data_IF_268308165005
#
_entry.id   IF_268308165005
#
_cell.length_a   1.000
_cell.length_b   1.000
_cell.length_c   1.000
_cell.angle_alpha   90.00
_cell.angle_beta   90.00
_cell.angle_gamma   90.00
#
_symmetry.space_group_name_H-M   'P 1'
#
loop_
_entity.id
_entity.type
_entity.pdbx_description
1 polymer ?
#
# COMPACT_ATOMS: atom_id res chain seq x y z
N UNK A 1 42.94 22.16 18.83
CA UNK A 1 43.30 20.65 18.63
C UNK A 1 41.91 19.67 18.84
N UNK A 2 40.70 19.11 17.76
CA UNK A 2 39.98 18.95 18.08
C UNK A 2 40.42 17.29 18.46
N UNK A 3 39.42 16.72 19.43
CA UNK A 3 39.72 15.27 19.27
C UNK A 3 39.30 14.55 18.94
N UNK A 4 39.45 13.69 17.66
CA UNK A 4 38.59 13.23 16.68
C UNK A 4 38.75 11.74 17.03
N UNK A 5 36.98 11.45 17.92
CA UNK A 5 36.69 10.24 18.49
C UNK A 5 36.36 9.40 17.12
N UNK A 6 36.91 8.39 16.78
CA UNK A 6 36.53 7.48 15.69
C UNK A 6 35.06 6.80 16.20
N UNK A 7 34.25 7.17 15.51
CA UNK A 7 32.62 6.65 15.57
C UNK A 7 32.69 5.40 14.17
N UNK A 8 31.75 4.62 14.42
CA UNK A 8 31.26 3.79 13.96
C UNK A 8 29.78 3.52 13.86
N UNK A 9 28.78 3.94 12.72
CA UNK A 9 27.33 3.17 12.73
C UNK A 9 27.43 1.92 12.46
N UNK A 10 27.22 1.38 14.02
CA UNK A 10 26.56 -0.01 13.96
C UNK A 10 25.01 0.44 13.94
N UNK A 11 24.44 -0.48 13.46
CA UNK A 11 22.78 -0.92 12.92
C UNK A 11 22.96 -1.07 14.22
N UNK A 12 21.93 -0.37 15.04
CA UNK A 12 21.39 -0.87 16.08
C UNK A 12 20.02 -1.15 15.71
N UNK A 13 20.27 -2.56 15.88
CA UNK A 13 18.64 -3.21 15.16
C UNK A 13 19.39 -4.03 13.77
N UNK A 14 20.32 -4.55 13.24
CA UNK A 14 20.18 -5.48 12.29
C UNK A 14 19.28 -6.62 11.87
N UNK A 15 18.62 -6.61 10.99
CA UNK A 15 18.21 -7.07 10.21
C UNK A 15 18.40 -8.49 10.64
N UNK A 16 17.58 -9.16 11.85
CA UNK A 16 17.59 -10.44 11.79
C UNK A 16 16.14 -10.98 11.23
N UNK A 17 16.65 -11.44 10.18
CA UNK A 17 15.79 -11.92 9.50
C UNK A 17 14.65 -12.58 9.81
N UNK A 18 13.46 -12.37 9.19
CA UNK A 18 11.91 -11.87 9.98
C UNK A 18 11.28 -14.31 10.40
N UNK A 19 12.32 -14.60 9.11
CA UNK A 19 12.42 -15.90 9.15
C UNK A 19 13.46 -16.80 10.08
N UNK A 20 14.59 -15.98 10.63
CA UNK A 20 15.56 -16.85 10.96
C UNK A 20 15.47 -16.86 13.06
N UNK A 21 14.96 -18.35 13.12
CA UNK A 21 14.55 -18.28 14.49
C UNK A 21 15.39 -19.52 15.16
N UNK A 22 15.06 -19.65 16.40
CA UNK A 22 16.59 -20.74 17.21
C UNK A 22 16.70 -21.59 16.94
N UNK A 23 15.93 -22.08 16.33
CA UNK A 23 15.89 -23.91 15.10
C UNK A 23 17.15 -23.52 14.05
N UNK A 24 17.45 -22.46 13.65
CA UNK A 24 18.29 -21.98 12.58
C UNK A 24 19.66 -21.44 13.25
N UNK A 25 19.69 -20.92 14.28
CA UNK A 25 20.92 -20.13 15.15
C UNK A 25 21.38 -21.90 15.66
N UNK A 26 20.61 -22.74 16.23
CA UNK A 26 21.35 -23.62 16.89
C UNK A 26 21.98 -24.39 15.91
N UNK A 27 21.21 -25.34 14.86
CA UNK A 27 21.57 -25.71 13.54
C UNK A 27 23.21 -25.07 12.77
N UNK A 28 23.39 -23.67 13.01
CA UNK A 28 24.35 -22.78 12.90
C UNK A 28 25.62 -23.49 13.73
N UNK A 29 25.16 -23.30 14.94
CA UNK A 29 25.83 -23.13 15.91
C UNK A 29 26.52 -24.91 16.04
N UNK A 30 25.77 -25.72 15.55
CA UNK A 30 26.07 -26.96 15.21
C UNK A 30 27.08 -27.41 13.72
N UNK A 31 26.53 -26.51 13.15
CA UNK A 31 27.71 -26.89 11.70
C UNK A 31 28.77 -26.56 12.23
N UNK A 32 28.76 -24.97 13.02
CA UNK A 32 30.27 -24.87 13.32
C UNK A 32 31.14 -25.46 13.91
N UNK A 33 30.54 -25.64 15.09
CA UNK A 33 30.77 -26.63 15.88
C UNK A 33 31.93 -27.96 15.23
N UNK A 34 31.14 -28.21 14.60
CA UNK A 34 31.53 -30.12 13.66
C UNK A 34 32.47 -28.89 12.87
N UNK A 35 32.64 -28.13 12.34
CA UNK A 35 33.60 -27.20 11.07
C UNK A 35 35.01 -27.13 12.29
N UNK A 36 34.75 -26.99 13.27
CA UNK A 36 36.00 -26.21 14.32
C UNK A 36 36.41 -27.72 14.40
N UNK A 37 35.85 -29.43 14.83
CA UNK A 37 36.23 -30.45 15.11
C UNK A 37 36.92 -30.82 13.76
N UNK A 38 36.49 -30.67 13.00
CA UNK A 38 36.85 -31.52 11.47
C UNK A 38 38.32 -30.73 11.38
N UNK A 39 38.47 -29.54 10.93
CA UNK A 39 40.19 -28.32 11.02
C UNK A 39 40.87 -28.94 12.09
N UNK A 40 40.37 -29.20 13.68
CA UNK A 40 41.54 -29.31 13.76
C UNK A 40 41.98 -30.90 14.14
N UNK A 41 40.84 -32.19 13.43
CA UNK A 41 41.54 -33.29 12.81
C UNK A 41 42.34 -33.53 11.89
N UNK A 42 41.99 -32.43 10.89
CA UNK A 42 42.80 -32.04 9.92
C UNK A 42 44.39 -31.79 10.11
N UNK A 43 44.12 -31.08 11.19
CA UNK A 43 45.54 -30.01 11.60
C UNK A 43 46.42 -31.31 12.50
N UNK A 44 45.59 -31.67 12.79
CA UNK A 44 46.68 -32.76 13.84
C UNK A 44 47.07 -33.83 13.15
N UNK A 45 46.02 -34.25 11.99
CA UNK A 45 46.67 -35.51 11.15
C UNK A 45 45.54 -36.81 11.61
N UNK A 46 44.69 -36.66 12.48
CA UNK A 46 43.77 -37.29 13.44
C UNK A 46 43.33 -38.37 12.70
N UNK A 47 43.10 -39.89 12.92
CA UNK A 47 42.94 -40.95 12.57
C UNK A 47 41.50 -40.70 11.78
N UNK A 48 40.46 -40.35 12.60
CA UNK A 48 39.05 -40.25 12.74
C UNK A 48 38.79 -38.52 11.72
N UNK A 49 39.32 -38.55 10.83
CA UNK A 49 39.23 -37.36 9.89
C UNK A 49 37.78 -37.19 9.09
N UNK A 50 38.09 -38.81 8.33
CA UNK A 50 36.86 -39.19 7.77
C UNK A 50 35.23 -38.74 8.47
N UNK A 51 35.64 -39.34 9.66
CA UNK A 51 34.31 -39.18 10.69
C UNK A 51 33.68 -37.77 10.91
N UNK A 52 34.70 -36.93 11.60
CA UNK A 52 34.60 -35.59 11.52
C UNK A 52 34.34 -34.74 10.25
N UNK A 53 34.21 -34.90 9.19
CA UNK A 53 34.03 -34.50 7.61
C UNK A 53 32.63 -34.98 7.38
N UNK A 54 32.13 -36.16 7.86
CA UNK A 54 31.00 -36.54 7.95
C UNK A 54 30.44 -35.94 8.34
N UNK A 55 30.61 -35.57 9.75
CA UNK A 55 29.82 -34.98 10.94
C UNK A 55 29.50 -33.67 10.56
N UNK A 56 30.49 -32.95 10.25
CA UNK A 56 30.40 -31.58 9.49
C UNK A 56 29.53 -31.72 8.40
N UNK A 57 29.68 -32.46 7.16
CA UNK A 57 28.59 -32.63 6.13
C UNK A 57 27.52 -32.85 6.35
N UNK A 58 27.02 -34.03 7.55
CA UNK A 58 25.60 -33.78 7.94
C UNK A 58 25.07 -32.37 9.02
N UNK A 59 26.10 -31.86 9.42
CA UNK A 59 25.50 -30.79 10.13
C UNK A 59 25.23 -29.66 9.04
N UNK A 60 26.05 -28.93 8.33
CA UNK A 60 25.56 -28.14 7.03
C UNK A 60 24.29 -28.56 5.76
N UNK A 61 24.12 -29.79 6.24
CA UNK A 61 22.83 -30.41 5.82
C UNK A 61 21.53 -30.42 6.54
N UNK A 62 22.18 -30.17 7.56
CA UNK A 62 20.68 -30.44 8.41
C UNK A 62 20.66 -28.64 8.72
N UNK A 63 21.76 -28.10 8.88
CA UNK A 63 21.17 -26.34 8.66
C UNK A 63 20.99 -26.07 7.69
N UNK A 64 21.13 -26.25 6.31
CA UNK A 64 20.51 -26.45 5.59
C UNK A 64 18.81 -26.51 4.87
N UNK A 65 18.47 -27.53 5.49
CA UNK A 65 16.96 -28.18 6.14
C UNK A 65 16.16 -26.88 6.80
N UNK A 66 17.53 -26.76 8.08
CA UNK A 66 16.66 -25.47 8.91
C UNK A 66 16.87 -24.34 8.05
N UNK A 67 17.03 -23.76 7.65
CA UNK A 67 16.74 -22.58 6.89
C UNK A 67 15.65 -22.79 5.73
N UNK A 68 15.42 -23.54 5.40
CA UNK A 68 14.52 -24.23 4.20
C UNK A 68 12.71 -23.97 4.61
N UNK A 69 13.37 -24.92 5.73
CA UNK A 69 11.92 -25.03 6.52
C UNK A 69 11.52 -23.59 7.44
N UNK A 70 11.95 -23.03 7.95
CA UNK A 70 12.01 -21.52 8.77
C UNK A 70 11.58 -20.80 7.45
N UNK A 71 12.20 -20.72 5.99
CA UNK A 71 10.96 -19.73 5.50
C UNK A 71 9.99 -20.55 4.86
N UNK A 72 9.82 -21.66 4.50
CA UNK A 72 8.63 -22.11 4.23
C UNK A 72 7.83 -21.72 5.46
N UNK A 73 7.75 -22.06 6.07
CA UNK A 73 6.98 -21.70 7.65
C UNK A 73 6.54 -20.43 7.78
N UNK A 74 7.75 -18.99 7.46
CA UNK A 74 7.04 -17.76 7.70
C UNK A 74 6.49 -17.42 6.33
N UNK A 75 6.66 -18.22 5.24
CA UNK A 75 5.78 -17.93 3.86
C UNK A 75 4.55 -18.52 4.26
N UNK A 76 4.06 -19.76 4.55
CA UNK A 76 3.03 -20.16 4.93
C UNK A 76 2.15 -19.74 6.41
N UNK A 77 2.83 -18.50 6.98
CA UNK A 77 2.52 -18.05 8.36
C UNK A 77 1.86 -16.33 7.75
N UNK A 78 2.56 -16.43 6.85
CA UNK A 78 2.02 -14.86 6.25
C UNK A 78 0.98 -15.36 5.19
N UNK A 79 1.05 -16.32 4.82
CA UNK A 79 -0.11 -16.28 3.66
C UNK A 79 -1.40 -16.89 4.13
N UNK A 80 -1.61 -17.57 5.48
CA UNK A 80 -2.69 -17.85 6.40
C UNK A 80 -3.34 -16.39 7.12
N UNK A 81 -1.99 -15.64 7.88
CA UNK A 81 -2.85 -14.08 8.09
C UNK A 81 -3.39 -13.55 6.76
N UNK A 82 -2.93 -13.52 6.00
CA UNK A 82 -3.42 -13.00 4.60
C UNK A 82 -5.10 -13.37 4.53
N UNK A 83 -5.18 -14.57 4.26
CA UNK A 83 -6.54 -15.53 4.25
C UNK A 83 -7.42 -14.90 4.99
N UNK A 84 -6.95 -14.87 6.62
CA UNK A 84 -7.57 -14.50 7.76
C UNK A 84 -8.60 -13.52 7.73
N UNK A 85 -7.80 -12.16 7.09
CA UNK A 85 -8.01 -10.84 7.27
C UNK A 85 -9.44 -10.51 6.06
N UNK A 86 -10.42 -9.53 6.26
CA UNK A 86 -11.38 -9.54 5.61
C UNK A 86 -10.51 -8.70 3.98
N UNK A 87 -10.82 -9.01 3.27
CA UNK A 87 -10.18 -8.54 1.85
C UNK A 87 -10.90 -6.90 1.62
N UNK A 88 -9.97 -6.19 1.80
CA UNK A 88 -9.67 -4.64 1.58
C UNK A 88 -9.30 -4.28 3.01
N UNK A 89 -9.28 -4.67 4.30
CA UNK A 89 -9.21 -4.28 5.51
C UNK A 89 -7.98 -3.75 5.32
N UNK A 90 -7.41 -2.54 6.47
CA UNK A 90 -6.49 -2.08 6.45
C UNK A 90 -5.38 -3.22 6.90
N UNK A 91 -5.52 -3.56 7.94
CA UNK A 91 -4.59 -4.58 8.48
C UNK A 91 -4.05 -5.59 7.21
N UNK A 92 -5.28 -6.50 6.24
CA UNK A 92 -4.81 -6.73 4.96
C UNK A 92 -4.06 -6.59 4.02
N UNK A 93 -4.09 -5.40 3.86
CA UNK A 93 -3.29 -4.16 3.16
C UNK A 93 -1.72 -3.28 3.61
N UNK A 94 -2.33 -3.47 4.82
CA UNK A 94 -0.93 -2.82 5.76
C UNK A 94 0.34 -4.20 5.94
N UNK A 95 -0.27 -5.49 6.11
CA UNK A 95 0.60 -7.00 6.19
C UNK A 95 1.15 -7.44 4.78
N UNK A 96 -0.36 -7.28 3.71
CA UNK A 96 0.42 -7.29 2.02
C UNK A 96 1.68 -6.57 1.64
N UNK A 97 1.49 -5.11 1.83
CA UNK A 97 2.62 -4.31 1.78
C UNK A 97 3.92 -4.72 2.31
N UNK A 98 3.94 -4.40 3.40
CA UNK A 98 4.90 -5.54 4.17
C UNK A 98 5.65 -6.40 3.93
N UNK A 99 5.05 -7.30 3.09
CA UNK A 99 5.30 -8.66 2.55
C UNK A 99 6.13 -7.91 1.18
N UNK A 100 5.52 -7.20 0.23
CA UNK A 100 5.32 -6.84 -0.80
C UNK A 100 6.20 -5.29 -1.07
N UNK A 101 7.57 -5.64 -0.08
CA UNK A 101 8.75 -4.70 -0.22
C UNK A 101 9.31 -4.78 -1.41
N UNK A 102 8.96 -5.74 -2.49
CA UNK A 102 9.78 -6.51 -3.72
C UNK A 102 9.57 -5.66 -4.61
N UNK A 103 7.88 -5.30 -4.61
CA UNK A 103 6.53 -4.47 -5.75
C UNK A 103 6.68 -3.56 -5.69
N UNK A 104 7.48 -2.23 -4.53
CA UNK A 104 7.49 -1.00 -4.46
C UNK A 104 8.75 -0.61 -5.28
N UNK A 105 9.54 -1.37 -6.38
CA UNK A 105 10.09 -1.00 -6.87
C UNK A 105 9.95 -0.95 -7.85
N UNK A 106 10.70 0.92 -8.71
CA UNK A 106 10.06 1.19 -10.09
C UNK A 106 10.22 0.25 -11.03
N UNK A 107 9.26 -0.31 -11.29
CA UNK A 107 8.96 -1.21 -12.38
C UNK A 107 9.98 -0.54 -14.10
N UNK A 108 9.61 0.84 -14.16
CA UNK A 108 9.98 1.20 -14.70
C UNK A 108 11.94 1.59 -14.74
N UNK A 109 12.08 1.41 -15.81
CA UNK A 109 13.65 2.10 -15.87
C UNK A 109 13.66 3.63 -15.85
N UNK A 110 15.08 3.82 -15.38
CA UNK A 110 15.57 5.79 -15.70
C UNK A 110 14.46 5.97 -17.00
N UNK A 111 14.12 7.27 -16.92
CA UNK A 111 13.82 8.12 -17.49
C UNK A 111 14.82 8.88 -18.48
N UNK A 112 14.97 9.38 -19.66
CA UNK A 112 15.63 9.87 -19.94
C UNK A 112 14.69 11.66 -20.22
N UNK A 113 15.21 12.58 -19.74
CA UNK A 113 14.77 13.69 -19.64
C UNK A 113 15.37 14.68 -21.19
N UNK A 114 14.06 15.61 -21.24
CA UNK A 114 15.20 16.46 -22.28
C UNK A 114 16.56 17.05 -22.31
N UNK A 115 16.67 17.40 -21.01
CA UNK A 115 17.89 18.21 -20.86
C UNK A 115 19.13 17.07 -21.26
N UNK A 116 18.65 15.41 -21.40
CA UNK A 116 19.69 14.54 -21.67
C UNK A 116 19.73 13.74 -20.04
N UNK A 117 19.27 14.23 -18.66
CA UNK A 117 19.81 13.49 -17.54
C UNK A 117 18.40 12.45 -17.15
N UNK A 118 18.91 11.82 -16.58
CA UNK A 118 18.43 9.97 -15.87
C UNK A 118 17.44 10.73 -14.86
N UNK A 119 15.95 10.59 -15.28
CA UNK A 119 14.87 10.20 -13.72
C UNK A 119 14.85 8.97 -13.48
N UNK A 120 15.18 9.13 -12.27
CA UNK A 120 15.42 7.79 -11.40
C UNK A 120 14.52 7.26 -10.28
N UNK A 121 13.40 8.58 -9.62
CA UNK A 121 12.78 8.33 -8.64
C UNK A 121 11.51 8.33 -9.33
N UNK A 122 10.52 7.56 -8.77
CA UNK A 122 9.32 7.45 -8.86
C UNK A 122 8.80 9.01 -9.57
N UNK A 123 8.69 10.09 -8.15
CA UNK A 123 8.18 11.24 -8.28
C UNK A 123 8.80 12.00 -9.77
N UNK A 124 10.18 11.89 -10.04
CA UNK A 124 10.78 12.25 -11.04
C UNK A 124 9.82 12.13 -12.58
N UNK A 125 9.67 10.56 -12.54
CA UNK A 125 9.56 9.88 -13.43
C UNK A 125 7.59 10.09 -13.65
N UNK A 126 6.76 10.38 -12.82
CA UNK A 126 5.54 10.76 -12.83
C UNK A 126 5.64 12.26 -13.54
N UNK A 127 6.11 13.55 -12.99
CA UNK A 127 6.18 14.52 -13.49
C UNK A 127 6.76 14.69 -14.85
N UNK A 128 7.90 13.96 -15.45
CA UNK A 128 7.85 13.70 -16.78
C UNK A 128 6.78 13.39 -17.71
N UNK A 129 6.06 12.22 -16.98
CA UNK A 129 5.09 11.79 -17.60
C UNK A 129 3.96 12.59 -17.62
N UNK A 130 3.74 13.75 -16.68
CA UNK A 130 2.40 14.86 -16.64
C UNK A 130 2.56 15.98 -17.50
N UNK A 131 4.09 16.07 -17.62
CA UNK A 131 4.76 17.06 -18.50
C UNK A 131 4.32 16.68 -19.63
N UNK A 132 5.09 15.34 -20.07
CA UNK A 132 4.54 15.24 -21.82
C UNK A 132 3.10 15.18 -21.90
N UNK A 133 2.10 14.53 -21.32
CA UNK A 133 0.85 14.38 -21.54
C UNK A 133 0.11 15.72 -21.93
N UNK A 134 0.60 16.53 -21.01
CA UNK A 134 -0.05 18.11 -20.62
C UNK A 134 0.40 18.74 -22.01
N UNK A 135 1.85 18.56 -21.99
CA UNK A 135 2.04 19.12 -23.68
C UNK A 135 1.31 18.51 -25.00
N UNK A 136 1.10 17.38 -25.04
CA UNK A 136 0.39 16.48 -26.18
C UNK A 136 -1.18 16.94 -25.97
N UNK A 137 -1.59 17.47 -24.88
CA UNK A 137 -2.72 17.78 -24.40
C UNK A 137 -3.61 18.94 -24.66
N UNK A 138 -2.66 20.05 -25.22
CA UNK A 138 -3.17 21.23 -25.93
C UNK A 138 -3.29 20.78 -26.99
N UNK A 139 -5.14 20.92 -26.98
CA UNK A 139 -5.85 21.05 -27.75
C UNK A 139 -6.28 22.01 -28.70
N UNK A 140 -5.39 22.41 -29.81
CA UNK A 140 -5.65 23.95 -30.67
C UNK A 140 -6.96 24.40 -30.59
N UNK A 141 -7.65 25.45 -29.94
CA UNK A 141 -8.68 26.20 -29.69
C UNK A 141 -8.99 27.25 -30.79
N UNK A 142 -8.37 27.26 -31.95
CA UNK A 142 -8.37 28.24 -32.98
C UNK A 142 -9.39 27.74 -33.41
N UNK A 143 -10.34 28.84 -33.67
CA UNK A 143 -11.36 29.36 -34.48
C UNK A 143 -12.29 27.80 -34.83
N UNK A 144 -11.96 26.23 -34.19
CA UNK A 144 -12.24 25.44 -34.70
C UNK A 144 -13.83 24.90 -34.51
N UNK A 145 -15.21 25.09 -35.13
CA UNK A 145 -16.27 24.65 -34.79
C UNK A 145 -16.34 23.06 -35.02
N UNK A 146 -17.02 22.57 -33.11
CA UNK A 146 -16.80 21.11 -33.28
C UNK A 146 -17.46 20.51 -34.64
N UNK A 147 -17.07 19.33 -34.77
CA UNK A 147 -18.18 18.85 -35.74
C UNK A 147 -19.57 18.84 -35.68
N UNK A 148 -20.42 19.36 -36.62
CA UNK A 148 -21.87 18.88 -35.98
C UNK A 148 -22.42 18.05 -35.81
N UNK A 149 -22.23 17.73 -34.46
CA UNK A 149 -23.18 16.02 -34.19
C UNK A 149 -24.52 15.95 -34.75
N UNK A 150 -24.46 14.70 -35.37
CA UNK A 150 -25.78 14.47 -35.88
C UNK A 150 -26.41 14.33 -34.67
N UNK A 151 -28.14 14.80 -35.40
CA UNK A 151 -28.73 14.46 -34.29
C UNK A 151 -29.54 13.37 -33.43
N UNK A 152 -28.60 12.91 -32.42
CA UNK A 152 -29.04 11.67 -31.79
C UNK A 152 -30.35 11.58 -31.19
N UNK A 153 -30.65 10.69 -32.22
CA UNK A 153 -32.44 10.57 -31.83
C UNK A 153 -32.52 9.59 -30.39
N UNK A 154 -32.13 9.57 -29.86
CA UNK A 154 -31.98 8.88 -28.40
C UNK A 154 -31.47 9.78 -27.27
N UNK A 155 -33.13 10.56 -26.69
CA UNK A 155 -32.13 11.21 -26.11
C UNK A 155 -32.88 10.18 -24.09
N UNK A 156 -31.71 10.43 -24.00
CA UNK A 156 -31.88 9.51 -22.55
C UNK A 156 -33.13 10.17 -21.33
N UNK A 157 -34.06 9.04 -21.19
CA UNK A 157 -34.93 8.97 -20.47
C UNK A 157 -34.76 9.86 -18.93
N UNK A 158 -35.83 11.00 -18.22
CA UNK A 158 -35.33 11.68 -17.53
C UNK A 158 -35.05 10.66 -16.34
N UNK A 159 -33.99 10.96 -15.90
CA UNK A 159 -33.50 10.10 -14.61
C UNK A 159 -34.31 10.70 -13.65
N UNK A 160 -35.35 9.81 -12.57
CA UNK A 160 -35.83 10.02 -11.43
C UNK A 160 -35.00 9.73 -10.33
N UNK A 161 -34.33 10.53 -9.51
CA UNK A 161 -33.85 10.26 -8.14
C UNK A 161 -35.31 9.79 -7.46
N UNK A 162 -35.19 8.69 -6.69
CA UNK A 162 -36.16 8.57 -5.64
C UNK A 162 -35.57 8.44 -4.41
N UNK A 163 -36.37 9.18 -3.31
CA UNK A 163 -35.48 8.99 -2.24
C UNK A 163 -34.92 7.38 -1.64
N UNK A 164 -36.04 7.12 -1.50
CA UNK A 164 -35.55 5.65 -1.25
C UNK A 164 -34.74 4.95 -1.90
N UNK A 165 -34.28 4.95 -2.68
CA UNK A 165 -33.01 4.81 -4.05
C UNK A 165 -32.09 5.52 -3.45
N UNK A 166 -31.58 6.47 -2.75
CA UNK A 166 -30.38 7.62 -2.72
C UNK A 166 -30.45 7.24 -1.04
N UNK A 167 -31.04 6.50 -0.03
CA UNK A 167 -31.39 6.13 1.17
C UNK A 167 -30.57 4.35 1.60
N UNK A 168 -30.96 3.77 0.32
CA UNK A 168 -30.71 2.30 -0.17
C UNK A 168 -28.96 2.02 -0.43
N UNK A 169 -28.86 3.60 -1.13
CA UNK A 169 -27.24 3.71 -1.67
C UNK A 169 -26.94 4.35 -0.72
N UNK A 170 -26.83 4.88 0.18
CA UNK A 170 -26.38 5.33 1.65
C UNK A 170 -26.22 4.11 2.30
N UNK A 171 -27.21 3.49 2.67
CA UNK A 171 -26.99 2.33 3.81
C UNK A 171 -26.29 1.22 3.36
N UNK A 172 -25.69 1.35 2.08
CA UNK A 172 -25.29 0.29 1.44
C UNK A 172 -23.82 0.03 0.89
N UNK A 173 -22.61 1.70 1.64
CA UNK A 173 -21.39 2.25 1.32
C UNK A 173 -20.88 1.80 2.39
N UNK A 174 -19.88 0.76 1.96
CA UNK A 174 -18.83 -0.18 2.62
C UNK A 174 -17.90 0.55 2.95
N UNK A 175 -17.86 0.76 4.67
CA UNK A 175 -16.92 1.68 5.49
C UNK A 175 -15.51 1.48 5.76
N UNK A 176 -15.18 0.33 5.13
CA UNK A 176 -13.64 -0.12 5.23
C UNK A 176 -12.92 0.24 3.50
N UNK A 177 -13.88 0.90 2.43
CA UNK A 177 -13.56 1.24 1.27
C UNK A 177 -12.70 2.73 1.48
N UNK A 178 -11.62 3.13 0.52
CA UNK A 178 -10.85 3.86 0.64
C UNK A 178 -12.14 5.16 0.68
N UNK A 179 -11.82 6.56 1.35
CA UNK A 179 -12.68 7.85 0.92
C UNK A 179 -11.89 8.37 0.35
N UNK A 180 -12.66 9.19 -0.94
CA UNK A 180 -12.22 10.19 -1.54
C UNK A 180 -11.20 10.94 -1.38
N UNK A 181 -10.47 11.96 -1.92
CA UNK A 181 -9.75 13.21 -1.78
C UNK A 181 -10.32 14.33 -0.61
N UNK A 182 -11.24 14.12 -0.56
CA UNK A 182 -12.44 14.73 0.07
C UNK A 182 -12.30 14.87 1.59
N UNK A 183 -11.78 13.84 1.88
CA UNK A 183 -11.70 13.71 3.50
C UNK A 183 -12.55 12.98 4.56
N UNK A 184 -14.00 12.89 3.70
CA UNK A 184 -14.97 12.11 4.24
C UNK A 184 -15.36 10.46 4.61
N UNK A 185 -15.00 10.66 5.59
CA UNK A 185 -15.31 9.54 6.62
C UNK A 185 -16.85 9.54 7.37
N UNK A 186 -17.10 10.97 7.62
CA UNK A 186 -18.16 10.68 8.51
C UNK A 186 -19.33 10.73 7.89
N UNK A 187 -19.79 10.56 6.69
CA UNK A 187 -21.08 10.69 5.85
C UNK A 187 -22.00 9.20 6.40
N UNK A 188 -21.18 8.45 7.05
CA UNK A 188 -21.78 7.17 7.34
C UNK A 188 -22.53 7.15 8.68
N UNK A 189 -22.75 8.30 9.63
CA UNK A 189 -23.78 8.60 10.51
C UNK A 189 -25.16 8.18 9.68
N UNK A 190 -26.26 7.61 10.04
CA UNK A 190 -27.69 7.49 9.74
C UNK A 190 -28.05 9.26 10.13
N UNK A 191 -27.81 9.75 10.82
CA UNK A 191 -28.31 11.17 10.96
C UNK A 191 -27.53 11.76 9.90
N UNK A 192 -26.53 12.03 9.70
CA UNK A 192 -26.05 12.55 8.38
C UNK A 192 -26.60 11.94 7.00
N UNK A 193 -26.50 10.91 7.05
CA UNK A 193 -27.29 10.65 5.26
C UNK A 193 -29.01 10.77 4.89
N UNK A 194 -29.53 10.75 6.69
CA UNK A 194 -30.60 11.15 5.91
C UNK A 194 -30.67 13.01 5.90
N UNK A 195 -29.85 13.90 6.33
CA UNK A 195 -29.64 15.32 6.05
C UNK A 195 -29.11 15.49 4.62
N UNK A 196 -27.80 14.20 4.15
CA UNK A 196 -27.84 14.46 2.78
C UNK A 196 -28.68 14.29 2.19
N UNK A 197 -29.51 12.95 2.36
CA UNK A 197 -30.70 12.76 1.16
C UNK A 197 -31.38 13.91 0.79
N UNK A 198 -31.89 14.66 1.52
CA UNK A 198 -32.93 15.93 1.53
C UNK A 198 -31.76 17.07 0.42
N UNK A 199 -31.05 17.05 0.60
CA UNK A 199 -29.45 18.04 -0.29
C UNK A 199 -29.70 17.74 -1.63
N UNK A 200 -29.05 16.31 -1.39
CA UNK A 200 -29.33 15.27 -2.78
C UNK A 200 -30.39 15.29 -3.63
N UNK A 201 -31.59 15.19 -3.29
CA UNK A 201 -32.89 15.53 -3.80
C UNK A 201 -32.92 16.59 -3.97
N UNK A 202 -33.05 18.16 -3.31
CA UNK A 202 -32.51 19.40 -4.08
C UNK A 202 -31.92 19.90 -5.35
N UNK A 203 -30.80 18.64 -5.01
CA UNK A 203 -29.84 19.09 -6.33
C UNK A 203 -30.30 18.36 -7.80
N UNK A 204 -30.92 17.40 -7.28
CA UNK A 204 -31.44 16.54 -8.32
C UNK A 204 -33.49 17.04 -8.97
N UNK A 205 -33.58 17.78 -8.40
CA UNK A 205 -34.63 19.02 -8.61
C UNK A 205 -34.19 20.17 -9.37
N UNK A 206 -33.30 20.17 -9.30
CA UNK A 206 -32.64 21.35 -10.42
C UNK A 206 -33.17 23.01 -10.22
N UNK A 207 -33.04 22.64 -8.42
CA UNK A 207 -33.60 24.18 -7.53
C UNK A 207 -31.57 25.20 -7.20
N UNK A 208 -32.01 25.97 -7.69
CA UNK A 208 -30.62 27.20 -7.03
C UNK A 208 -29.52 26.75 -6.47
N UNK A 209 -28.49 25.97 -7.38
CA UNK A 209 -27.23 25.68 -6.86
C UNK A 209 -26.05 26.41 -5.97
N UNK A 210 -26.56 28.00 -5.86
CA UNK A 210 -25.54 28.76 -5.09
C UNK A 210 -26.28 28.76 -3.56
N UNK A 211 -27.24 28.63 -3.44
CA UNK A 211 -27.95 27.99 -1.89
C UNK A 211 -27.83 26.26 -1.50
N UNK A 212 -27.27 25.58 -2.19
CA UNK A 212 -27.15 23.77 -2.05
C UNK A 212 -25.84 24.10 -1.60
N UNK A 213 -24.77 25.11 -2.19
CA UNK A 213 -23.80 24.86 -1.84
C UNK A 213 -23.07 25.84 -0.43
N UNK A 214 -24.03 26.97 -0.23
CA UNK A 214 -23.68 27.26 0.93
C UNK A 214 -24.06 26.76 2.21
N UNK A 215 -25.48 25.73 1.64
CA UNK A 215 -25.57 25.16 2.87
C UNK A 215 -24.94 23.67 3.66
N UNK A 216 -24.49 23.54 2.19
CA UNK A 216 -23.27 22.06 2.25
C UNK A 216 -21.90 22.51 3.01
N UNK A 217 -21.98 23.92 2.84
CA UNK A 217 -20.37 24.36 3.36
C UNK A 217 -21.03 24.98 4.91
N UNK A 218 -22.36 25.44 5.32
CA UNK A 218 -22.41 25.74 6.62
C UNK A 218 -22.05 24.43 7.31
N UNK A 219 -23.22 23.13 6.52
CA UNK A 219 -23.43 21.74 7.10
C UNK A 219 -22.22 21.15 7.22
N UNK A 220 -20.96 21.19 6.76
CA UNK A 220 -19.88 20.43 6.82
C UNK A 220 -19.12 21.70 8.29
N UNK A 221 -19.32 22.53 7.97
CA UNK A 221 -18.76 23.99 9.13
C UNK A 221 -19.19 23.75 10.60
N UNK A 222 -20.77 22.95 10.63
CA UNK A 222 -20.95 22.95 11.98
C UNK A 222 -20.92 21.56 12.86
N UNK A 223 -20.55 20.68 11.24
CA UNK A 223 -20.35 19.31 11.87
C UNK A 223 -18.71 19.03 12.46
N UNK A 224 -17.72 19.81 11.68
CA UNK A 224 -16.47 19.96 11.95
C UNK A 224 -15.95 20.82 13.33
N UNK A 225 -16.66 21.30 13.70
CA UNK A 225 -16.91 22.46 15.27
C UNK A 225 -17.63 21.79 16.31
N UNK A 226 -18.57 20.27 15.73
CA UNK A 226 -19.10 19.65 17.01
C UNK A 226 -20.26 20.29 17.82
N UNK A 227 -21.05 21.33 17.20
CA UNK A 227 -21.78 22.05 17.18
C UNK A 227 -23.14 21.57 16.78
N UNK A 228 -23.96 20.77 17.85
CA UNK A 228 -25.19 20.17 17.20
C UNK A 228 -25.89 21.19 18.11
N UNK A 229 -27.01 22.08 17.45
CA UNK A 229 -28.56 22.39 17.98
C UNK A 229 -28.98 21.69 18.38
N UNK A 230 -29.31 21.16 19.62
CA UNK A 230 -30.36 20.72 20.10
C UNK A 230 -31.54 21.24 19.71
N UNK A 231 -32.48 20.99 19.27
CA UNK A 231 -33.78 21.52 19.10
C UNK A 231 -34.79 19.96 18.89
N UNK A 232 -35.89 19.76 20.02
CA UNK A 232 -37.05 18.55 19.87
C UNK A 232 -37.68 18.32 18.95
#
# INVERSE_FOLDING_TARGET
MEYYIPYSDVPVGSSARPWFNADCAEAEKRKHSAFLAWVDARDRKAPDLSSNKRAFNHAAKSYKKALRKARFDRISHIGQKLSAQPSGSRAFWSLAKSVEANFCRPTLPPLVRPDGTLAHTAREKAGLFASLFANNSRLDTGSSTPPTLSHCGTSMPEVRIRNKEVLRALCRLDVNKASGPDGTKELQNPFVAKSLNGLLMRLGSGKNFANVKRNLHNLIASISSGQFPFML
#
